data_IF_234273254459
#
_entry.id   IF_234273254459
#
_cell.length_a   1.000
_cell.length_b   1.000
_cell.length_c   1.000
_cell.angle_alpha   90.00
_cell.angle_beta   90.00
_cell.angle_gamma   90.00
#
_symmetry.space_group_name_H-M   'P 1'
#
loop_
_entity.id
_entity.type
_entity.pdbx_description
1 polymer ?
#
# COMPACT_ATOMS: atom_id res chain seq x y z
N UNK A 1 67.80 -35.85 13.34
CA UNK A 1 66.42 -36.34 13.77
C UNK A 1 65.50 -34.84 13.69
N UNK A 2 64.26 -35.33 12.57
CA UNK A 2 63.69 -33.83 12.38
C UNK A 2 62.42 -33.70 13.46
N UNK A 3 62.16 -32.47 14.21
CA UNK A 3 61.37 -32.19 15.02
C UNK A 3 59.87 -32.38 14.63
N UNK A 4 59.59 -33.79 14.68
CA UNK A 4 57.97 -34.23 14.50
C UNK A 4 57.57 -33.58 15.28
N UNK A 5 57.83 -33.71 16.74
CA UNK A 5 56.81 -33.52 17.80
C UNK A 5 57.02 -32.39 18.67
N UNK A 6 55.83 -31.56 18.99
CA UNK A 6 55.63 -30.36 19.91
C UNK A 6 55.86 -30.62 21.14
N UNK A 7 56.34 -29.70 22.26
CA UNK A 7 56.53 -30.06 23.68
C UNK A 7 55.60 -28.96 24.54
N UNK A 8 54.96 -29.45 25.66
CA UNK A 8 54.72 -28.61 26.47
C UNK A 8 54.98 -29.04 27.72
N UNK A 9 54.91 -28.68 29.03
CA UNK A 9 55.37 -28.93 30.35
C UNK A 9 55.20 -29.85 30.78
N UNK A 10 54.40 -31.03 30.43
CA UNK A 10 54.10 -32.03 31.17
C UNK A 10 54.02 -33.29 29.78
N UNK A 11 53.66 -33.02 28.17
CA UNK A 11 53.33 -34.18 27.09
C UNK A 11 54.13 -33.36 25.64
N UNK A 12 54.37 -34.48 25.39
CA UNK A 12 55.13 -34.42 23.53
C UNK A 12 53.98 -34.56 23.12
N UNK A 13 53.54 -33.80 22.30
CA UNK A 13 52.33 -33.41 20.97
C UNK A 13 52.73 -33.72 19.38
N UNK A 14 51.81 -34.36 18.61
CA UNK A 14 51.29 -33.89 17.17
C UNK A 14 50.21 -34.37 16.73
N UNK A 15 49.12 -33.39 17.42
CA UNK A 15 47.88 -33.38 16.84
C UNK A 15 47.36 -32.91 15.95
N UNK A 16 47.07 -33.03 15.15
CA UNK A 16 47.16 -32.52 13.46
C UNK A 16 45.09 -33.15 13.16
N UNK A 17 44.38 -32.03 12.78
CA UNK A 17 43.08 -32.27 12.65
C UNK A 17 42.78 -31.58 11.01
N UNK A 18 42.08 -32.63 10.23
CA UNK A 18 41.93 -32.40 8.96
C UNK A 18 40.18 -31.72 9.18
N UNK A 19 39.74 -30.60 9.19
CA UNK A 19 38.50 -29.97 9.70
C UNK A 19 37.72 -29.07 8.37
N UNK A 20 36.99 -29.28 7.69
CA UNK A 20 35.69 -29.06 6.82
C UNK A 20 34.73 -28.23 7.72
N UNK A 21 34.59 -26.87 7.20
CA UNK A 21 33.28 -26.10 7.54
C UNK A 21 32.64 -25.36 6.44
N UNK A 22 31.64 -25.99 6.02
CA UNK A 22 30.26 -25.73 5.28
C UNK A 22 29.36 -24.66 5.73
N UNK A 23 29.07 -23.19 5.20
CA UNK A 23 28.66 -22.06 5.66
C UNK A 23 27.03 -22.37 5.40
N UNK A 24 26.47 -21.87 6.10
CA UNK A 24 24.83 -22.45 5.91
C UNK A 24 24.36 -21.94 4.97
N UNK A 25 23.99 -22.89 4.29
CA UNK A 25 22.46 -23.24 2.89
C UNK A 25 23.81 -23.08 1.83
N UNK A 26 24.90 -23.19 2.11
CA UNK A 26 25.99 -23.52 1.15
C UNK A 26 26.12 -22.57 -0.02
N UNK A 27 25.63 -20.85 0.77
CA UNK A 27 26.28 -19.91 -0.67
C UNK A 27 27.24 -19.69 -0.37
N UNK A 28 27.52 -20.08 -2.32
CA UNK A 28 29.09 -19.57 -2.91
C UNK A 28 29.70 -18.40 -3.35
N UNK A 29 28.35 -17.01 -2.47
CA UNK A 29 28.84 -15.59 -3.00
C UNK A 29 30.08 -15.12 -1.84
N UNK A 30 30.33 -16.22 -0.36
CA UNK A 30 31.13 -15.48 0.32
C UNK A 30 32.64 -15.65 0.10
N UNK A 31 33.26 -16.68 -0.72
CA UNK A 31 34.27 -16.89 -0.91
C UNK A 31 34.49 -17.15 -2.28
N UNK A 32 34.15 -15.40 -3.15
CA UNK A 32 35.21 -15.13 -3.97
C UNK A 32 36.01 -14.25 -3.79
N UNK A 33 36.09 -13.14 -3.59
CA UNK A 33 36.55 -11.81 -3.40
C UNK A 33 37.29 -11.95 -2.16
N UNK A 34 36.47 -12.17 -0.95
CA UNK A 34 36.79 -12.13 0.74
C UNK A 34 37.67 -13.42 0.38
N UNK A 35 38.15 -14.07 0.06
CA UNK A 35 38.53 -15.62 0.08
C UNK A 35 40.48 -15.25 0.61
N UNK A 36 40.72 -14.15 0.24
CA UNK A 36 42.25 -13.92 0.70
C UNK A 36 42.46 -13.23 2.47
N UNK A 37 41.54 -12.47 2.08
CA UNK A 37 41.01 -11.59 3.94
C UNK A 37 40.79 -13.03 4.85
N UNK A 38 39.87 -14.03 4.33
CA UNK A 38 39.53 -14.73 5.18
C UNK A 38 40.75 -15.34 5.78
N UNK A 39 41.33 -15.91 4.67
CA UNK A 39 42.10 -16.88 5.05
C UNK A 39 43.54 -16.17 5.92
N UNK A 40 43.55 -14.75 5.91
CA UNK A 40 44.02 -14.41 7.27
C UNK A 40 43.80 -14.09 8.39
N UNK A 41 42.26 -14.29 8.46
CA UNK A 41 41.58 -13.96 9.17
C UNK A 41 41.54 -15.35 9.96
N UNK A 42 41.59 -16.44 9.54
CA UNK A 42 41.59 -17.80 10.31
C UNK A 42 43.01 -18.04 10.66
N UNK A 43 43.99 -17.41 10.27
CA UNK A 43 45.23 -17.98 10.46
C UNK A 43 45.57 -16.74 11.80
N UNK A 44 44.94 -15.78 12.26
CA UNK A 44 44.77 -14.94 13.07
C UNK A 44 44.14 -15.26 14.21
N UNK A 45 43.03 -15.95 13.94
CA UNK A 45 41.94 -16.46 14.88
C UNK A 45 42.64 -17.63 15.36
N UNK A 46 43.54 -18.59 15.09
CA UNK A 46 44.05 -20.00 15.21
C UNK A 46 45.20 -19.63 16.08
N UNK A 47 46.12 -18.49 15.59
CA UNK A 47 46.88 -18.04 16.26
C UNK A 47 46.60 -17.52 17.89
N UNK A 48 45.38 -16.36 17.96
CA UNK A 48 44.55 -16.07 19.27
C UNK A 48 44.51 -17.76 20.15
N UNK A 49 44.44 -18.98 19.70
CA UNK A 49 44.34 -20.02 20.57
C UNK A 49 45.39 -20.70 20.71
N UNK A 50 46.57 -20.81 20.55
CA UNK A 50 47.86 -20.92 20.17
C UNK A 50 48.03 -22.45 19.15
N UNK A 51 46.90 -22.87 18.40
CA UNK A 51 46.77 -23.25 17.33
C UNK A 51 47.19 -22.81 16.26
N UNK A 52 47.94 -23.83 15.38
CA UNK A 52 48.57 -23.69 13.50
C UNK A 52 47.85 -23.99 12.80
N UNK A 53 47.39 -23.23 11.69
CA UNK A 53 46.96 -24.18 10.54
C UNK A 53 48.48 -24.38 9.66
N UNK A 54 48.17 -25.45 9.32
CA UNK A 54 49.51 -26.07 9.00
C UNK A 54 48.86 -26.01 7.14
N UNK A 55 47.81 -26.78 6.68
CA UNK A 55 47.30 -26.61 4.90
C UNK A 55 45.48 -25.93 4.97
N UNK A 56 45.31 -25.30 3.65
CA UNK A 56 44.37 -24.46 4.12
C UNK A 56 43.66 -24.09 2.63
N UNK A 57 42.87 -24.92 2.25
CA UNK A 57 41.86 -24.78 0.90
C UNK A 57 40.47 -24.18 1.28
N UNK A 58 40.29 -22.81 0.87
CA UNK A 58 38.86 -22.19 0.90
C UNK A 58 38.22 -22.98 -0.44
N UNK A 59 37.24 -23.60 -0.68
CA UNK A 59 36.69 -23.72 -1.69
C UNK A 59 35.15 -22.92 -1.92
N UNK A 60 34.68 -23.13 -3.30
CA UNK A 60 33.49 -22.22 -3.08
C UNK A 60 32.08 -22.66 -2.46
N UNK A 61 31.94 -23.59 -1.53
CA UNK A 61 31.00 -23.77 -1.03
C UNK A 61 31.56 -24.56 0.20
N UNK A 62 32.59 -24.45 0.57
CA UNK A 62 33.07 -25.22 1.64
C UNK A 62 34.83 -24.97 2.51
N UNK A 63 35.29 -24.60 3.51
CA UNK A 63 36.44 -24.47 3.79
C UNK A 63 37.28 -25.82 4.49
N UNK A 64 38.30 -26.64 3.22
CA UNK A 64 39.17 -27.28 4.43
C UNK A 64 40.28 -26.70 5.01
N UNK A 65 41.07 -27.37 6.18
CA UNK A 65 42.18 -26.57 6.56
C UNK A 65 42.52 -27.54 7.32
N UNK A 66 43.48 -28.22 7.25
CA UNK A 66 44.82 -29.03 8.67
C UNK A 66 45.26 -27.94 9.83
N UNK A 67 44.51 -28.43 11.19
CA UNK A 67 44.80 -27.55 12.12
C UNK A 67 45.52 -28.30 13.07
N UNK A 68 46.83 -27.78 13.36
CA UNK A 68 47.57 -28.49 14.62
C UNK A 68 47.08 -27.77 15.91
N UNK A 69 46.19 -28.59 16.74
CA UNK A 69 45.56 -28.15 18.15
C UNK A 69 46.55 -28.51 19.75
N UNK A 70 47.13 -28.05 20.19
CA UNK A 70 47.76 -28.21 21.48
C UNK A 70 46.85 -29.35 22.10
N UNK A 71 46.98 -30.51 22.77
CA UNK A 71 46.07 -31.06 23.97
C UNK A 71 45.63 -30.61 24.85
N UNK A 72 45.85 -28.98 25.59
CA UNK A 72 45.56 -29.01 26.16
C UNK A 72 44.22 -27.99 26.18
N UNK A 73 43.85 -28.00 24.64
CA UNK A 73 42.53 -27.07 23.94
C UNK A 73 41.46 -28.38 23.31
N UNK A 74 40.05 -28.04 24.32
CA UNK A 74 39.46 -29.29 23.59
C UNK A 74 39.05 -29.12 21.73
N UNK A 75 39.18 -29.56 21.19
CA UNK A 75 39.03 -29.40 19.30
C UNK A 75 37.55 -28.66 19.79
N UNK A 76 36.63 -29.39 20.00
CA UNK A 76 35.35 -28.25 19.74
C UNK A 76 35.09 -27.50 20.19
N UNK A 77 35.98 -26.68 21.23
CA UNK A 77 35.91 -24.87 21.78
C UNK A 77 36.81 -24.45 20.71
N UNK A 78 37.92 -24.60 20.48
CA UNK A 78 38.57 -24.39 19.44
C UNK A 78 37.91 -23.92 17.67
N UNK A 79 37.16 -25.25 17.41
CA UNK A 79 36.12 -25.29 16.08
C UNK A 79 35.31 -24.22 16.01
N UNK A 80 34.78 -24.27 17.68
CA UNK A 80 33.66 -23.04 17.74
C UNK A 80 34.11 -22.06 18.10
N UNK A 81 35.23 -21.65 18.42
CA UNK A 81 35.85 -20.38 18.29
C UNK A 81 35.85 -19.80 16.89
N UNK A 82 37.23 -20.33 16.10
CA UNK A 82 36.90 -20.18 14.55
C UNK A 82 36.04 -19.69 13.74
N UNK A 83 34.51 -20.89 14.31
CA UNK A 83 33.45 -20.50 13.44
C UNK A 83 32.81 -19.41 13.86
N UNK A 84 32.84 -19.27 15.09
CA UNK A 84 31.98 -17.93 15.39
C UNK A 84 32.66 -17.03 15.09
N UNK A 85 34.02 -16.43 15.48
CA UNK A 85 34.77 -15.55 15.03
C UNK A 85 34.60 -14.50 13.98
N UNK A 86 35.01 -15.97 12.98
CA UNK A 86 35.15 -15.49 11.55
C UNK A 86 33.14 -15.18 10.88
N UNK A 87 32.48 -16.13 11.13
CA UNK A 87 31.32 -15.71 10.95
C UNK A 87 31.23 -13.93 11.16
N UNK A 88 31.45 -13.75 12.74
CA UNK A 88 31.12 -12.06 12.89
C UNK A 88 32.14 -11.16 12.26
N UNK A 89 33.39 -11.64 11.90
CA UNK A 89 34.09 -10.80 10.95
C UNK A 89 34.34 -10.68 9.98
N UNK A 90 33.28 -12.05 9.14
CA UNK A 90 32.25 -11.43 7.54
C UNK A 90 31.25 -10.82 7.99
N UNK A 91 30.53 -10.80 8.64
CA UNK A 91 29.23 -10.53 8.90
C UNK A 91 29.46 -8.81 9.47
N UNK A 92 31.09 -8.17 9.83
CA UNK A 92 31.22 -6.83 9.76
C UNK A 92 32.03 -6.35 8.44
N UNK A 93 32.43 -7.58 7.84
CA UNK A 93 32.90 -6.68 6.00
C UNK A 93 31.80 -6.96 5.54
N UNK A 94 30.97 -8.01 5.69
CA UNK A 94 29.88 -7.69 4.67
C UNK A 94 28.79 -7.02 5.45
N UNK A 95 28.52 -6.58 6.52
CA UNK A 95 27.45 -6.04 7.12
C UNK A 95 27.64 -4.41 7.02
N UNK A 96 29.05 -3.75 6.95
CA UNK A 96 29.18 -2.32 6.59
C UNK A 96 28.65 -2.19 5.18
N UNK A 97 28.72 -3.17 4.15
CA UNK A 97 28.04 -3.14 3.12
C UNK A 97 26.95 -2.80 2.65
N UNK A 98 25.85 -2.77 4.00
CA UNK A 98 24.71 -2.58 3.39
C UNK A 98 24.28 -0.95 4.11
N UNK A 99 25.23 -0.22 4.02
CA UNK A 99 25.00 1.11 4.12
C UNK A 99 25.73 2.29 3.57
N UNK A 100 26.87 1.69 2.83
CA UNK A 100 27.88 2.72 1.78
C UNK A 100 28.47 1.71 0.83
N UNK A 101 29.13 2.17 -0.31
CA UNK A 101 29.41 1.31 -1.29
C UNK A 101 31.16 0.82 -1.56
N UNK A 102 31.24 0.05 -2.18
CA UNK A 102 31.49 -1.56 -2.64
C UNK A 102 33.20 -1.14 -2.66
N UNK A 103 34.30 -1.83 -2.22
CA UNK A 103 35.54 -2.34 -2.51
C UNK A 103 36.05 -3.60 -3.12
N UNK A 104 34.98 -4.30 -3.03
CA UNK A 104 34.72 -5.62 -3.61
C UNK A 104 35.46 -6.00 -5.25
N UNK A 105 34.49 -5.00 -5.75
CA UNK A 105 34.49 -5.43 -7.12
C UNK A 105 35.57 -5.02 -8.38
N UNK A 106 36.62 -4.30 -7.71
CA UNK A 106 38.02 -3.88 -8.12
C UNK A 106 38.36 -2.42 -8.80
N UNK A 107 36.55 -2.64 -8.93
CA UNK A 107 36.29 -0.81 -9.59
C UNK A 107 35.82 0.02 -8.52
N UNK A 108 35.84 1.19 -8.93
CA UNK A 108 35.22 2.36 -7.93
C UNK A 108 34.57 3.01 -8.33
N UNK A 109 33.25 3.37 -7.69
CA UNK A 109 32.28 3.92 -8.52
C UNK A 109 32.32 5.44 -7.83
N UNK A 110 33.33 6.33 -7.94
CA UNK A 110 33.16 7.41 -7.94
C UNK A 110 32.59 8.92 -8.07
N UNK A 111 31.20 8.80 -9.32
CA UNK A 111 30.09 9.55 -8.95
C UNK A 111 29.14 8.93 -9.98
N UNK A 112 27.85 9.10 -9.71
CA UNK A 112 26.69 8.89 -10.06
C UNK A 112 25.76 9.72 -9.77
N UNK A 113 24.91 10.39 -10.80
CA UNK A 113 23.86 11.42 -10.99
C UNK A 113 22.91 10.97 -12.35
N UNK A 114 21.84 11.69 -11.42
CA UNK A 114 20.31 11.31 -12.32
C UNK A 114 20.49 12.86 -12.77
N UNK A 115 20.02 12.97 -13.93
CA UNK A 115 20.34 14.83 -14.39
C UNK A 115 18.78 14.73 -15.55
N UNK A 116 18.31 16.17 -16.00
CA UNK A 116 17.53 16.47 -16.79
C UNK A 116 17.96 17.03 -17.91
N UNK A 117 19.06 16.62 -18.41
CA UNK A 117 19.69 16.78 -19.69
C UNK A 117 20.87 16.11 -19.50
N UNK A 118 21.31 15.86 -21.11
CA UNK A 118 22.59 15.27 -21.39
C UNK A 118 23.95 15.76 -21.06
N UNK A 119 24.96 15.63 -20.36
CA UNK A 119 26.13 16.45 -20.04
C UNK A 119 26.94 16.45 -21.02
N UNK A 120 27.64 17.90 -21.61
CA UNK A 120 28.73 17.87 -22.71
C UNK A 120 29.81 16.82 -22.68
N UNK A 121 30.41 16.72 -21.57
CA UNK A 121 31.32 15.92 -21.71
C UNK A 121 31.93 14.88 -20.05
N UNK A 122 32.46 14.38 -20.22
CA UNK A 122 33.02 12.90 -18.82
C UNK A 122 33.48 14.28 -17.84
N UNK A 123 34.51 15.28 -18.00
CA UNK A 123 35.31 15.97 -17.28
C UNK A 123 34.54 17.18 -16.87
N UNK A 124 33.70 17.34 -17.34
CA UNK A 124 32.68 18.37 -16.63
C UNK A 124 32.14 17.38 -15.34
N UNK A 125 31.73 16.53 -15.33
CA UNK A 125 31.22 15.58 -14.18
C UNK A 125 31.53 15.72 -13.29
N UNK A 126 33.17 15.58 -13.12
CA UNK A 126 34.37 15.80 -12.14
C UNK A 126 34.46 17.05 -11.76
N UNK A 127 35.01 17.84 -12.38
CA UNK A 127 35.25 19.68 -11.96
C UNK A 127 34.06 20.23 -11.80
N UNK A 128 33.20 20.36 -12.27
CA UNK A 128 31.79 21.34 -12.47
C UNK A 128 30.82 20.35 -12.30
N UNK A 129 30.52 19.49 -11.40
CA UNK A 129 29.13 18.51 -11.48
C UNK A 129 27.68 19.68 -11.76
N UNK A 130 26.86 18.84 -12.15
CA UNK A 130 25.41 19.66 -12.46
C UNK A 130 24.82 19.28 -11.54
N UNK A 131 23.82 19.71 -10.86
CA UNK A 131 23.13 19.81 -9.58
C UNK A 131 22.03 18.61 -10.21
N UNK A 132 22.19 17.31 -9.16
CA UNK A 132 21.55 15.98 -9.38
C UNK A 132 19.87 16.38 -9.19
N UNK A 133 19.45 15.86 -9.84
CA UNK A 133 17.57 15.72 -10.24
C UNK A 133 17.14 14.84 -9.19
N UNK A 134 16.23 14.67 -8.96
CA UNK A 134 15.75 13.57 -7.64
C UNK A 134 14.38 13.89 -7.88
N UNK A 135 13.46 14.74 -8.33
CA UNK A 135 12.01 14.56 -8.98
C UNK A 135 11.76 14.89 -10.50
N UNK A 136 11.05 14.31 -10.67
CA UNK A 136 10.54 14.55 -12.73
C UNK A 136 9.03 14.28 -12.80
N UNK A 137 8.95 15.27 -13.74
CA UNK A 137 7.01 15.21 -14.17
C UNK A 137 6.86 14.17 -15.41
N UNK A 138 5.72 13.53 -15.42
CA UNK A 138 5.14 12.85 -16.63
C UNK A 138 5.37 13.46 -17.74
N UNK A 139 5.52 14.59 -17.95
CA UNK A 139 5.65 16.18 -18.60
C UNK A 139 7.36 15.91 -19.36
N UNK A 140 8.02 15.61 -18.52
CA UNK A 140 9.47 15.56 -18.71
C UNK A 140 10.40 14.45 -19.86
N UNK A 141 11.00 14.97 -20.58
CA UNK A 141 10.78 14.18 -22.00
C UNK A 141 11.90 12.95 -21.27
N UNK A 142 12.85 12.97 -20.91
CA UNK A 142 13.55 12.07 -20.46
C UNK A 142 14.50 12.02 -18.74
N UNK A 143 14.70 10.88 -18.60
CA UNK A 143 15.61 11.04 -17.30
C UNK A 143 17.38 10.25 -17.96
N UNK A 144 18.05 11.08 -17.45
CA UNK A 144 19.56 10.70 -17.76
C UNK A 144 19.83 9.80 -16.56
N UNK A 145 20.39 8.84 -16.67
CA UNK A 145 21.37 8.46 -15.20
C UNK A 145 23.45 8.51 -16.09
N UNK A 146 24.22 9.25 -15.50
CA UNK A 146 25.72 9.93 -15.61
C UNK A 146 26.24 8.89 -14.71
N UNK A 147 27.33 7.99 -15.11
CA UNK A 147 27.96 7.84 -13.57
C UNK A 147 30.05 7.13 -13.89
N UNK A 148 30.92 7.72 -12.97
CA UNK A 148 32.07 7.89 -13.38
C UNK A 148 32.61 7.02 -12.63
N UNK A 149 33.79 5.91 -13.11
CA UNK A 149 34.11 4.92 -12.20
C UNK A 149 35.77 5.41 -12.92
N UNK A 150 36.54 4.50 -11.68
CA UNK A 150 38.24 4.04 -11.62
C UNK A 150 38.71 2.84 -11.53
N UNK A 151 39.34 2.57 -11.56
CA UNK A 151 40.47 1.15 -11.53
C UNK A 151 39.32 0.06 -12.40
N UNK A 152 38.99 0.22 -13.89
CA UNK A 152 38.28 -0.61 -14.94
C UNK A 152 39.23 -0.90 -15.61
N UNK A 153 39.16 -2.71 -15.84
CA UNK A 153 39.97 -3.48 -16.85
C UNK A 153 38.85 -3.53 -17.92
N UNK A 154 40.07 -3.70 -18.99
CA UNK A 154 39.73 -4.29 -20.41
C UNK A 154 39.08 -5.47 -20.34
N UNK A 155 37.92 -5.71 -21.28
CA UNK A 155 36.44 -5.95 -20.62
C UNK A 155 35.63 -6.31 -19.87
N UNK A 156 35.81 -5.46 -18.76
CA UNK A 156 34.48 -5.11 -18.45
C UNK A 156 33.07 -4.64 -18.67
N UNK A 157 32.20 -5.05 -18.29
CA UNK A 157 31.41 -4.58 -18.90
C UNK A 157 30.10 -4.03 -17.70
N UNK A 158 29.52 -2.82 -18.00
CA UNK A 158 28.71 -1.93 -17.37
C UNK A 158 27.12 -2.42 -17.73
N UNK A 159 25.83 -2.24 -17.04
CA UNK A 159 24.86 -2.18 -17.16
C UNK A 159 23.91 -1.58 -16.16
N UNK A 160 22.97 -1.23 -16.76
CA UNK A 160 21.57 0.12 -15.98
C UNK A 160 20.66 -0.54 -15.87
N UNK A 161 19.88 -0.92 -14.71
CA UNK A 161 18.44 -1.34 -14.78
C UNK A 161 17.54 -0.36 -13.96
N UNK A 162 16.44 0.39 -14.51
CA UNK A 162 15.78 1.47 -14.20
C UNK A 162 14.47 0.00 -13.43
N UNK A 163 13.60 0.62 -12.22
CA UNK A 163 13.32 -0.17 -11.18
C UNK A 163 12.42 0.49 -10.97
N UNK A 164 10.94 0.19 -11.36
CA UNK A 164 9.82 0.83 -11.06
C UNK A 164 9.16 0.92 -9.60
N UNK A 165 8.35 1.84 -9.37
CA UNK A 165 7.96 1.94 -7.96
C UNK A 165 7.12 0.49 -7.14
N UNK A 166 6.96 -0.22 -8.13
CA UNK A 166 6.62 -1.66 -7.42
C UNK A 166 7.50 -2.75 -7.32
N UNK A 167 9.03 -2.47 -7.95
CA UNK A 167 10.09 -3.10 -7.50
C UNK A 167 10.67 -3.84 -8.87
N UNK A 168 9.60 -3.95 -10.09
CA UNK A 168 9.59 -4.96 -11.12
C UNK A 168 11.40 -3.96 -12.18
N UNK A 169 11.44 -4.30 -12.83
CA UNK A 169 12.17 -3.44 -14.03
C UNK A 169 11.79 -3.60 -14.66
N UNK A 170 11.63 -2.20 -15.27
CA UNK A 170 11.24 -1.18 -16.39
C UNK A 170 12.12 -1.65 -17.97
N UNK A 171 11.71 -2.19 -19.03
CA UNK A 171 12.36 -2.44 -20.07
C UNK A 171 11.92 -1.18 -21.04
N UNK A 172 13.04 -0.89 -21.92
CA UNK A 172 14.49 -1.65 -21.98
C UNK A 172 14.93 -1.27 -20.95
N UNK A 173 15.87 -2.46 -20.62
CA UNK A 173 17.01 -2.11 -19.44
C UNK A 173 18.46 -1.28 -20.78
N UNK A 174 19.06 -0.15 -19.82
CA UNK A 174 20.09 0.86 -21.13
C UNK A 174 21.27 0.30 -20.62
N UNK A 175 21.36 -0.50 -21.50
CA UNK A 175 22.76 -1.39 -21.76
C UNK A 175 22.46 -2.72 -21.41
N UNK A 176 23.39 -3.62 -21.94
CA UNK A 176 24.71 -3.49 -21.43
C UNK A 176 25.83 -2.78 -22.48
N UNK A 177 26.62 -1.98 -21.93
CA UNK A 177 27.31 -1.18 -22.84
C UNK A 177 28.47 -2.45 -23.18
N UNK A 178 29.22 -1.27 -24.34
CA UNK A 178 30.40 -2.62 -24.97
C UNK A 178 31.19 -2.44 -23.72
N UNK A 179 32.35 -3.71 -23.88
CA UNK A 179 33.19 -3.75 -23.26
C UNK A 179 34.14 -2.80 -23.33
N UNK A 180 34.52 -2.29 -21.71
CA UNK A 180 35.87 -1.65 -21.57
C UNK A 180 37.03 -1.80 -22.48
N UNK A 181 37.47 -1.12 -23.44
CA UNK A 181 38.29 -1.60 -24.67
C UNK A 181 40.35 -1.18 -23.77
N UNK A 182 40.93 -1.78 -24.20
CA UNK A 182 42.80 -1.68 -23.46
C UNK A 182 42.47 -0.40 -23.22
N UNK A 183 42.26 0.72 -24.08
CA UNK A 183 42.74 2.14 -23.99
C UNK A 183 42.53 2.96 -23.12
N UNK A 184 40.76 2.92 -22.48
CA UNK A 184 39.93 2.74 -21.81
C UNK A 184 40.32 2.40 -20.38
N UNK A 185 40.62 1.34 -20.24
CA UNK A 185 41.09 0.61 -19.14
C UNK A 185 42.85 1.30 -18.68
N UNK A 186 43.21 2.17 -19.35
CA UNK A 186 44.41 2.96 -19.00
C UNK A 186 43.96 4.32 -18.29
N UNK A 187 42.55 4.67 -18.76
CA UNK A 187 42.36 6.04 -18.34
C UNK A 187 42.27 6.51 -16.74
N UNK A 188 42.46 7.11 -16.27
CA UNK A 188 41.86 7.36 -14.76
C UNK A 188 40.92 7.24 -13.96
N UNK A 189 39.68 7.85 -14.90
CA UNK A 189 38.19 8.32 -14.93
C UNK A 189 37.87 7.77 -16.22
N UNK A 190 36.41 6.74 -15.98
CA UNK A 190 35.45 5.97 -17.31
C UNK A 190 34.37 6.95 -16.80
N UNK A 191 33.79 7.33 -18.01
CA UNK A 191 32.52 7.38 -17.68
C UNK A 191 31.57 6.87 -18.60
N UNK A 192 30.36 6.46 -18.19
CA UNK A 192 28.92 5.74 -18.31
C UNK A 192 27.85 7.12 -18.16
N UNK A 193 27.53 7.27 -20.33
CA UNK A 193 26.01 8.12 -20.06
C UNK A 193 25.00 7.04 -20.10
N UNK A 194 24.07 6.97 -19.60
CA UNK A 194 22.85 5.97 -20.09
C UNK A 194 22.13 6.47 -21.47
N UNK A 195 21.49 5.46 -22.22
CA UNK A 195 20.11 5.38 -22.90
C UNK A 195 19.29 5.82 -21.99
N UNK A 196 18.99 7.51 -22.04
CA UNK A 196 17.93 7.99 -21.41
C UNK A 196 16.95 7.45 -21.39
N UNK A 197 15.92 6.96 -20.48
CA UNK A 197 14.69 6.72 -19.79
C UNK A 197 13.75 7.43 -20.25
N UNK A 198 13.07 7.19 -20.97
CA UNK A 198 11.88 8.20 -22.22
C UNK A 198 10.40 8.09 -20.72
N UNK A 199 10.11 9.28 -20.61
CA UNK A 199 9.23 9.86 -19.47
C UNK A 199 7.84 10.13 -20.39
N UNK A 200 7.87 11.12 -21.07
CA UNK A 200 6.87 11.68 -21.71
C UNK A 200 6.68 10.24 -23.10
N UNK A 201 5.36 10.44 -23.30
CA UNK A 201 4.59 9.21 -24.45
C UNK A 201 5.42 7.91 -24.40
N UNK A 202 5.72 7.57 -22.85
CA UNK A 202 5.40 6.24 -22.75
C UNK A 202 4.78 5.68 -21.32
N UNK A 203 5.03 4.31 -21.28
CA UNK A 203 4.12 4.22 -19.58
C UNK A 203 4.65 4.81 -18.65
N UNK A 204 6.29 5.12 -18.66
CA UNK A 204 6.94 5.21 -17.02
C UNK A 204 6.09 6.70 -17.02
N UNK A 205 5.17 7.39 -17.86
CA UNK A 205 5.12 8.75 -17.44
C UNK A 205 3.82 8.17 -16.23
N UNK A 206 3.35 7.07 -16.70
CA UNK A 206 1.93 6.87 -15.77
C UNK A 206 2.03 5.68 -14.25
N UNK A 207 3.73 5.86 -14.43
CA UNK A 207 4.16 4.67 -13.58
C UNK A 207 4.03 5.65 -12.47
N UNK A 208 3.83 6.24 -11.41
CA UNK A 208 3.91 7.71 -10.77
C UNK A 208 4.50 6.89 -9.08
N UNK A 209 5.29 7.44 -8.60
CA UNK A 209 6.11 6.93 -6.87
C UNK A 209 7.35 6.94 -7.09
N UNK A 210 7.73 6.30 -6.09
CA UNK A 210 9.34 6.36 -6.27
C UNK A 210 10.08 5.26 -6.84
N UNK A 211 10.93 5.50 -7.71
CA UNK A 211 11.86 4.87 -8.66
C UNK A 211 13.51 4.67 -8.44
N UNK A 212 14.12 3.44 -8.54
CA UNK A 212 14.98 3.08 -8.28
C UNK A 212 15.90 2.60 -9.70
N UNK A 213 17.28 3.08 -9.65
CA UNK A 213 18.16 2.80 -11.02
C UNK A 213 19.36 2.49 -10.19
N UNK A 214 19.35 0.89 -10.59
CA UNK A 214 20.68 -0.28 -10.43
C UNK A 214 21.84 0.15 -11.20
N UNK A 215 23.11 0.59 -10.79
CA UNK A 215 24.03 -0.02 -11.79
C UNK A 215 24.83 -0.84 -11.45
N UNK A 216 25.34 -1.94 -12.42
CA UNK A 216 25.82 -3.00 -12.34
C UNK A 216 27.24 -2.77 -12.95
N UNK A 217 28.00 -3.85 -12.37
CA UNK A 217 29.57 -3.98 -13.27
C UNK A 217 29.74 -5.19 -13.33
N UNK A 218 30.19 -6.23 -13.88
CA UNK A 218 30.10 -7.03 -14.37
C UNK A 218 29.10 -8.39 -14.10
N UNK A 219 27.90 -7.08 -13.88
CA UNK A 219 26.54 -8.19 -13.65
C UNK A 219 26.54 -8.28 -12.31
N UNK A 220 27.58 -7.29 -11.65
CA UNK A 220 27.13 -7.57 -9.71
C UNK A 220 26.64 -5.89 -9.70
N UNK A 221 25.66 -5.53 -8.69
CA UNK A 221 24.88 -4.28 -8.33
C UNK A 221 26.70 -3.44 -7.68
N UNK A 222 26.94 -1.97 -8.34
CA UNK A 222 27.65 -0.95 -7.97
C UNK A 222 26.72 -0.29 -6.53
N UNK A 223 25.71 0.17 -7.20
CA UNK A 223 25.04 0.80 -6.40
C UNK A 223 23.54 1.16 -7.09
N UNK A 224 22.65 1.64 -6.02
CA UNK A 224 21.31 2.06 -6.44
C UNK A 224 20.84 3.21 -6.65
N UNK A 225 20.92 4.23 -6.87
CA UNK A 225 20.28 6.05 -6.62
C UNK A 225 18.44 5.87 -6.45
N UNK A 226 18.19 6.50 -5.79
CA UNK A 226 16.47 6.71 -5.65
C UNK A 226 16.48 8.37 -6.78
N UNK A 227 15.02 8.11 -7.70
CA UNK A 227 14.56 9.31 -7.85
C UNK A 227 12.79 9.08 -7.81
N UNK A 228 11.73 10.03 -8.24
CA UNK A 228 10.51 10.16 -8.29
C UNK A 228 10.15 10.76 -9.41
N UNK A 229 9.09 9.52 -10.42
CA UNK A 229 8.72 9.93 -10.98
C UNK A 229 7.29 10.62 -10.73
N UNK A 230 6.77 11.90 -10.92
CA UNK A 230 5.64 12.86 -9.83
C UNK A 230 5.94 13.59 -10.16
N UNK A 231 4.35 14.98 -10.38
CA UNK A 231 4.15 15.44 -10.06
C UNK A 231 5.57 16.43 -9.51
N UNK A 232 5.88 17.45 -10.08
CA UNK A 232 6.72 18.02 -8.94
C UNK A 232 6.08 18.69 -8.00
N UNK A 233 6.02 19.73 -6.71
CA UNK A 233 5.65 19.82 -6.32
C UNK A 233 4.64 21.48 -5.98
N UNK A 234 4.49 21.06 -7.06
CA UNK A 234 3.26 21.50 -7.78
C UNK A 234 2.29 21.14 -8.24
N UNK A 235 1.71 19.97 -7.75
CA UNK A 235 0.67 19.53 -8.30
C UNK A 235 -0.40 19.80 -7.47
N UNK A 236 -1.16 20.67 -7.98
CA UNK A 236 -2.80 21.20 -7.35
C UNK A 236 -3.30 20.11 -8.12
N UNK A 237 -3.57 19.02 -7.08
CA UNK A 237 -4.66 17.60 -7.45
C UNK A 237 -6.09 18.83 -7.11
N UNK A 238 -6.71 18.45 -8.36
CA UNK A 238 -8.37 19.22 -8.26
C UNK A 238 -9.03 17.85 -8.31
N UNK A 239 -10.11 17.92 -7.28
CA UNK A 239 -11.21 16.88 -7.30
C UNK A 239 -12.55 17.31 -7.17
N UNK A 240 -13.18 17.05 -8.17
CA UNK A 240 -14.82 17.02 -7.95
C UNK A 240 -15.38 15.68 -7.69
N UNK A 241 -16.63 16.01 -7.25
CA UNK A 241 -17.63 15.22 -7.09
C UNK A 241 -19.04 15.10 -7.64
N UNK A 242 -19.19 13.86 -8.00
CA UNK A 242 -20.40 13.88 -9.05
C UNK A 242 -21.26 12.52 -9.00
N UNK A 243 -22.50 12.89 -8.03
CA UNK A 243 -23.15 13.97 -7.56
C UNK A 243 -22.01 14.28 -6.04
N UNK A 244 -22.35 15.49 -5.88
CA UNK A 244 -21.33 16.60 -4.55
C UNK A 244 -22.75 16.33 -3.38
N UNK A 245 -23.87 15.99 -3.64
CA UNK A 245 -25.12 15.75 -2.73
C UNK A 245 -25.89 14.64 -2.48
N UNK A 246 -26.73 14.14 -1.78
CA UNK A 246 -28.11 13.14 -1.90
C UNK A 246 -28.62 13.43 -1.24
N UNK A 247 -30.11 13.00 -1.19
CA UNK A 247 -31.07 13.02 -0.17
C UNK A 247 -31.46 11.47 0.12
N UNK A 248 -32.23 10.68 1.29
CA UNK A 248 -32.31 9.53 1.28
C UNK A 248 -33.43 9.61 2.78
N UNK A 249 -34.17 8.87 2.45
CA UNK A 249 -35.43 8.26 3.38
C UNK A 249 -35.03 8.16 4.59
N UNK A 250 -36.22 8.11 5.71
CA UNK A 250 -35.67 7.67 7.01
C UNK A 250 -35.17 6.33 7.21
N UNK A 251 -35.18 5.73 6.74
CA UNK A 251 -34.77 3.99 6.83
C UNK A 251 -33.34 3.87 6.50
N UNK A 252 -32.47 3.26 7.15
CA UNK A 252 -31.45 2.59 6.43
C UNK A 252 -30.93 2.11 5.37
N UNK A 253 -30.03 2.36 4.16
CA UNK A 253 -29.27 2.51 2.44
C UNK A 253 -28.46 2.56 2.67
N UNK A 254 -27.93 2.37 1.22
CA UNK A 254 -26.49 2.53 0.49
C UNK A 254 -26.57 3.57 -0.63
N UNK A 255 -25.78 3.93 -0.91
CA UNK A 255 -25.51 4.90 -1.78
C UNK A 255 -23.81 5.11 -2.60
N UNK A 256 -23.66 5.73 -3.99
CA UNK A 256 -22.24 6.00 -4.17
C UNK A 256 -22.52 7.30 -4.76
N UNK A 257 -21.16 7.95 -4.79
CA UNK A 257 -20.66 8.98 -5.77
C UNK A 257 -19.41 8.91 -6.22
N UNK A 258 -19.36 9.76 -7.60
CA UNK A 258 -17.63 9.55 -7.89
C UNK A 258 -16.99 10.62 -7.51
N UNK A 259 -15.76 10.29 -8.10
CA UNK A 259 -14.43 11.03 -7.10
C UNK A 259 -13.76 11.11 -8.87
N UNK A 260 -13.75 12.55 -9.26
CA UNK A 260 -13.33 12.67 -10.53
C UNK A 260 -11.84 13.19 -10.15
N UNK A 261 -10.77 12.50 -10.34
CA UNK A 261 -9.15 13.18 -9.79
C UNK A 261 -8.32 12.95 -11.16
N UNK A 262 -7.39 13.77 -11.26
CA UNK A 262 -6.38 13.51 -12.30
C UNK A 262 -5.22 12.08 -11.64
N UNK A 263 -5.35 11.77 -12.79
CA UNK A 263 -4.34 10.57 -12.47
C UNK A 263 -2.99 10.35 -11.78
N UNK A 264 -3.09 9.93 -10.80
CA UNK A 264 -1.66 10.11 -9.70
C UNK A 264 -2.43 10.72 -8.71
N UNK A 265 -3.68 11.25 -8.89
CA UNK A 265 -4.07 12.23 -7.68
C UNK A 265 -4.59 11.21 -6.62
N UNK A 266 -4.23 10.62 -5.29
CA UNK A 266 -4.68 10.03 -3.83
C UNK A 266 -5.42 10.94 -3.60
N UNK A 267 -6.98 10.10 -2.88
CA UNK A 267 -8.08 10.93 -2.05
C UNK A 267 -8.13 9.50 -1.00
N UNK A 268 -8.63 10.01 -0.47
CA UNK A 268 -9.27 9.45 1.27
C UNK A 268 -10.85 9.95 1.57
N UNK A 269 -11.55 9.28 1.71
CA UNK A 269 -12.79 9.55 1.86
C UNK A 269 -13.23 9.22 3.25
N UNK A 270 -13.52 10.24 4.22
CA UNK A 270 -13.80 10.03 5.61
C UNK A 270 -14.98 10.41 5.93
N UNK A 271 -16.41 10.14 6.29
CA UNK A 271 -17.07 10.55 7.08
C UNK A 271 -16.95 10.98 8.75
N UNK A 272 -17.62 12.39 8.59
CA UNK A 272 -18.13 12.80 9.82
C UNK A 272 -18.78 12.25 10.73
N UNK A 273 -19.59 11.59 10.68
CA UNK A 273 -21.01 11.37 10.95
C UNK A 273 -21.07 9.53 11.59
N UNK A 274 -21.35 8.73 12.85
CA UNK A 274 -21.57 7.30 12.68
C UNK A 274 -22.15 6.35 12.06
N UNK A 275 -23.37 7.96 12.05
CA UNK A 275 -24.31 6.46 11.47
C UNK A 275 -24.39 7.03 9.80
N UNK A 276 -23.24 7.84 8.77
CA UNK A 276 -22.98 7.23 8.02
C UNK A 276 -21.92 6.99 7.35
N UNK A 277 -21.44 5.76 7.03
CA UNK A 277 -20.24 5.20 6.86
C UNK A 277 -19.86 4.79 5.53
N UNK A 278 -18.37 5.29 5.75
CA UNK A 278 -17.89 4.95 3.87
C UNK A 278 -17.53 3.11 3.69
N UNK A 279 -17.67 2.77 2.94
CA UNK A 279 -17.09 1.04 2.64
C UNK A 279 -15.54 0.86 2.25
N UNK A 280 -14.87 0.08 3.39
CA UNK A 280 -13.41 0.08 3.47
C UNK A 280 -12.91 -0.57 1.96
N UNK A 281 -14.14 -0.67 1.35
CA UNK A 281 -13.20 -1.37 0.20
C UNK A 281 -13.44 -0.23 -0.93
N UNK A 282 -13.81 0.98 -0.44
CA UNK A 282 -13.75 2.11 -1.74
C UNK A 282 -13.39 3.59 -0.24
N UNK A 283 -12.91 3.43 0.75
CA UNK A 283 -12.22 4.42 1.34
C UNK A 283 -11.40 5.41 1.44
N UNK A 284 -10.27 4.54 -0.17
CA UNK A 284 -9.24 5.54 -0.54
C UNK A 284 -9.18 4.79 -1.85
N UNK A 285 -8.12 5.63 -2.96
CA UNK A 285 -8.30 5.52 -3.91
C UNK A 285 -7.44 6.46 -4.28
N UNK A 286 -6.62 6.07 -5.91
CA UNK A 286 -5.26 7.26 -6.81
C UNK A 286 -6.18 7.32 -8.44
N UNK A 287 -6.50 8.51 -8.98
CA UNK A 287 -6.97 8.69 -9.83
C UNK A 287 -8.71 9.17 -10.04
N UNK A 288 -9.49 8.58 -10.57
CA UNK A 288 -10.92 8.85 -10.55
C UNK A 288 -11.12 7.62 -10.07
N UNK A 289 -12.63 7.68 -9.10
CA UNK A 289 -12.98 5.96 -8.80
C UNK A 289 -14.12 5.99 -7.70
N UNK A 290 -14.92 5.49 -7.74
CA UNK A 290 -16.21 5.54 -7.11
C UNK A 290 -16.24 5.21 -5.26
N UNK A 291 -16.94 6.22 -4.44
CA UNK A 291 -16.51 5.79 -3.16
C UNK A 291 -18.04 5.17 -2.71
N UNK A 292 -18.27 4.34 -2.51
CA UNK A 292 -19.91 3.52 -1.81
C UNK A 292 -19.96 4.28 -0.31
N UNK A 293 -20.90 4.44 -0.13
CA UNK A 293 -21.38 4.64 1.74
C UNK A 293 -22.53 3.62 2.03
N UNK A 294 -22.82 3.53 2.99
CA UNK A 294 -24.31 3.31 4.40
C UNK A 294 -24.84 4.01 4.93
N UNK A 295 -25.91 4.28 4.92
CA UNK A 295 -26.48 4.90 5.87
C UNK A 295 -27.46 4.20 7.18
N UNK A 296 -27.42 4.54 7.97
CA UNK A 296 -28.13 4.06 9.31
C UNK A 296 -29.65 4.67 9.53
N UNK A 297 -30.19 3.92 9.83
CA UNK A 297 -32.18 5.10 9.73
C UNK A 297 -31.69 5.78 10.78
N UNK A 298 -32.72 6.95 10.57
CA UNK A 298 -32.78 8.21 10.93
C UNK A 298 -34.00 7.87 12.04
N UNK A 299 -34.24 7.32 13.26
CA UNK A 299 -35.03 7.58 14.00
C UNK A 299 -35.96 8.36 14.48
N UNK A 300 -34.91 9.61 14.88
CA UNK A 300 -36.06 10.69 15.07
C UNK A 300 -37.23 11.64 13.80
N UNK A 301 -37.70 12.51 14.54
CA UNK A 301 -38.58 13.21 13.44
C UNK A 301 -38.04 14.00 12.80
N UNK A 302 -36.45 14.76 12.84
CA UNK A 302 -35.83 15.70 12.22
C UNK A 302 -35.08 15.24 11.06
N UNK A 303 -35.33 16.11 10.11
CA UNK A 303 -33.79 15.55 9.04
C UNK A 303 -32.70 15.81 9.84
N UNK A 304 -31.61 15.50 9.19
CA UNK A 304 -30.37 14.87 10.01
C UNK A 304 -29.24 15.26 8.48
N UNK A 305 -28.02 16.16 8.36
CA UNK A 305 -27.38 16.22 7.56
C UNK A 305 -25.78 15.84 7.99
N UNK A 306 -25.66 14.78 7.09
CA UNK A 306 -23.98 14.33 7.00
C UNK A 306 -23.29 14.40 6.13
N UNK A 307 -21.57 14.25 6.14
CA UNK A 307 -20.90 15.07 5.52
C UNK A 307 -19.73 13.75 5.13
N UNK A 308 -19.37 13.26 3.90
CA UNK A 308 -17.93 12.62 3.22
C UNK A 308 -16.65 13.77 3.31
N UNK A 309 -15.62 14.31 3.93
CA UNK A 309 -14.63 14.50 3.62
C UNK A 309 -14.06 13.63 2.33
N UNK A 310 -13.49 14.05 0.96
CA UNK A 310 -12.77 13.85 0.02
C UNK A 310 -11.78 15.25 -0.16
N UNK A 311 -10.10 14.74 0.31
CA UNK A 311 -9.19 15.99 -0.24
C UNK A 311 -9.86 17.16 0.76
N UNK A 312 -10.24 18.11 -0.58
CA UNK A 312 -10.67 19.65 -0.43
C UNK A 312 -12.02 19.58 -0.68
N UNK A 313 -12.94 18.96 -1.14
CA UNK A 313 -14.31 18.37 -1.53
C UNK A 313 -15.20 17.68 -0.15
N UNK A 314 -16.00 18.30 -0.23
CA UNK A 314 -17.01 17.58 0.90
C UNK A 314 -18.39 17.19 0.20
N UNK A 315 -19.17 16.04 -0.08
CA UNK A 315 -20.01 15.39 -0.18
C UNK A 315 -21.07 15.39 1.21
N UNK A 316 -22.37 15.76 0.75
CA UNK A 316 -23.20 16.73 1.74
C UNK A 316 -24.56 15.28 1.80
N UNK A 317 -24.95 14.49 2.68
CA UNK A 317 -26.32 13.78 2.39
C UNK A 317 -27.12 14.48 3.70
N UNK A 318 -28.39 14.28 3.49
CA UNK A 318 -29.25 14.85 3.98
C UNK A 318 -30.69 13.59 3.93
N UNK A 319 -30.63 13.37 5.24
CA UNK A 319 -31.46 11.98 5.18
C UNK A 319 -32.83 12.78 6.30
N UNK A 320 -33.87 12.68 5.83
CA UNK A 320 -35.01 12.79 6.42
C UNK A 320 -35.21 12.18 7.85
N UNK A 321 -35.64 12.86 8.85
CA UNK A 321 -36.72 12.15 9.77
C UNK A 321 -37.68 11.38 9.58
N UNK A 322 -37.85 10.38 10.39
CA UNK A 322 -38.95 9.92 11.11
C UNK A 322 -40.28 10.80 10.81
N UNK A 323 -41.39 10.94 9.30
CA UNK A 323 -42.26 11.93 9.62
C UNK A 323 -43.54 11.09 10.24
N UNK A 324 -43.50 11.79 11.48
CA UNK A 324 -44.19 11.26 12.82
C UNK A 324 -45.91 11.86 12.27
N UNK A 325 -46.74 10.71 11.59
CA UNK A 325 -47.89 10.54 11.50
C UNK A 325 -48.24 11.67 10.20
N UNK A 326 -48.29 11.48 9.06
CA UNK A 326 -49.28 12.20 8.02
C UNK A 326 -50.47 11.12 8.49
N UNK A 327 -51.65 11.51 9.10
CA UNK A 327 -53.06 11.17 8.93
C UNK A 327 -52.99 11.21 7.30
N UNK A 328 -53.49 10.32 6.36
CA UNK A 328 -53.40 9.82 5.68
C UNK A 328 -55.42 10.46 5.29
N UNK A 329 -55.70 11.23 5.35
CA UNK A 329 -57.28 11.91 5.24
C UNK A 329 -57.65 11.14 3.69
N UNK A 330 -58.33 10.20 3.52
CA UNK A 330 -58.84 9.69 2.53
C UNK A 330 -60.71 10.27 2.27
N UNK A 331 -60.67 11.36 1.31
CA UNK A 331 -62.11 12.05 1.09
C UNK A 331 -62.44 11.11 0.27
N UNK A 332 -63.98 10.32 0.68
CA UNK A 332 -64.77 9.40 -0.30
C UNK A 332 -66.24 10.34 -0.24
N UNK A 333 -66.39 10.97 -1.23
CA UNK A 333 -67.68 11.99 -1.52
C UNK A 333 -68.82 10.80 -1.53
N UNK A 334 -69.69 11.22 -0.48
CA UNK A 334 -70.86 10.26 0.03
C UNK A 334 -72.35 10.81 -0.31
N UNK A 335 -72.49 10.97 -1.71
CA UNK A 335 -73.83 10.95 -2.13
C UNK A 335 -74.88 9.78 -2.42
N UNK A 336 -76.26 9.65 -1.48
CA UNK A 336 -77.15 9.24 -1.32
C UNK A 336 -77.10 8.22 0.31
N UNK A 337 -78.14 8.56 0.88
CA UNK A 337 -79.03 8.38 2.06
C UNK A 337 -79.45 6.59 2.47
N UNK A 338 -77.97 6.18 2.00
CA UNK A 338 -78.14 4.13 2.34
C UNK A 338 -77.51 3.82 3.60
N UNK A 339 -77.90 3.16 4.17
CA UNK A 339 -77.10 3.35 5.66
C UNK A 339 -76.28 1.29 5.22
N UNK A 340 -75.85 1.51 4.73
CA UNK A 340 -74.57 0.07 4.10
C UNK A 340 -73.80 0.18 3.35
N UNK A 341 -72.76 0.26 3.41
CA UNK A 341 -71.51 0.36 2.44
C UNK A 341 -70.68 -0.54 2.57
N UNK A 342 -70.18 -1.14 1.20
CA UNK A 342 -69.36 -2.04 0.95
C UNK A 342 -68.26 -1.71 -0.18
N UNK A 343 -67.01 -0.98 -0.03
CA UNK A 343 -66.17 -0.25 -0.72
C UNK A 343 -64.90 -0.73 -0.55
N UNK A 344 -63.87 -0.73 -1.51
CA UNK A 344 -62.72 -0.98 -0.85
C UNK A 344 -61.42 -0.35 -1.59
N UNK A 345 -60.92 0.99 -0.99
CA UNK A 345 -60.00 1.29 -1.14
C UNK A 345 -58.94 1.18 -1.36
N UNK A 346 -57.65 1.02 -2.31
CA UNK A 346 -56.15 0.45 -1.89
C UNK A 346 -55.59 1.89 -1.65
N UNK A 347 -54.61 1.76 -1.00
CA UNK A 347 -53.18 3.07 -0.46
C UNK A 347 -52.11 1.99 -0.60
N UNK A 348 -50.74 2.77 -0.72
CA UNK A 348 -49.72 2.61 -1.05
C UNK A 348 -48.90 3.12 0.07
N UNK A 349 -48.34 2.41 0.86
CA UNK A 349 -47.64 2.60 2.31
C UNK A 349 -45.79 2.62 1.54
N UNK A 350 -45.30 3.62 1.31
CA UNK A 350 -43.99 3.72 1.66
C UNK A 350 -43.00 2.53 2.61
N UNK A 351 -41.81 2.07 1.84
CA UNK A 351 -41.74 0.78 2.36
C UNK A 351 -40.96 1.14 3.76
N UNK A 352 -41.34 0.84 4.53
CA UNK A 352 -41.09 0.58 6.38
C UNK A 352 -42.16 1.28 7.07
N UNK A 353 -43.30 1.91 6.37
CA UNK A 353 -44.20 2.78 7.13
C UNK A 353 -45.78 1.64 7.69
N UNK A 354 -45.57 1.76 9.48
CA UNK A 354 -46.62 1.09 10.08
C UNK A 354 -47.94 1.42 10.31
N UNK A 355 -48.94 1.67 9.59
CA UNK A 355 -50.40 1.53 10.39
C UNK A 355 -50.73 1.71 11.48
N UNK A 356 -50.67 2.68 12.62
CA UNK A 356 -51.14 2.08 14.01
C UNK A 356 -52.11 2.72 14.41
N UNK A 357 -53.53 3.06 13.29
CA UNK A 357 -54.28 3.47 13.59
C UNK A 357 -55.40 3.92 12.61
N UNK A 358 -56.16 3.25 12.51
CA UNK A 358 -57.31 3.55 11.16
C UNK A 358 -59.00 4.01 11.40
N UNK A 359 -59.44 5.02 11.08
CA UNK A 359 -60.77 5.53 11.36
C UNK A 359 -61.46 5.36 10.04
N UNK A 360 -63.23 5.81 10.62
CA UNK A 360 -63.85 6.61 9.69
C UNK A 360 -64.42 7.58 9.94
N UNK A 361 -64.47 8.99 9.17
CA UNK A 361 -65.44 10.31 9.36
C UNK A 361 -66.45 10.31 8.92
N UNK A 362 -67.27 10.49 9.40
CA UNK A 362 -68.77 10.86 8.36
C UNK A 362 -68.86 12.27 8.95
N UNK A 363 -69.41 13.41 7.99
CA UNK A 363 -69.20 14.97 8.38
C UNK A 363 -71.42 14.71 7.76
N UNK A 364 -71.66 15.11 9.30
CA UNK A 364 -73.24 15.31 9.20
C UNK A 364 -73.45 16.93 9.14
N UNK A 365 -74.39 17.28 9.09
CA UNK A 365 -75.16 18.80 8.53
C UNK A 365 -74.90 19.56 9.96
N UNK A 366 -74.67 18.87 11.37
CA UNK A 366 -75.02 18.99 12.31
C UNK A 366 -73.18 18.85 13.01
N UNK A 367 -72.33 19.13 12.97
CA UNK A 367 -71.18 19.21 13.43
C UNK A 367 -70.57 17.46 13.55
N UNK A 368 -69.34 17.54 13.32
CA UNK A 368 -68.33 16.35 13.99
C UNK A 368 -68.24 15.74 15.03
N UNK A 369 -68.68 14.31 14.91
CA UNK A 369 -68.73 13.05 15.81
C UNK A 369 -67.70 11.93 15.96
N UNK A 370 -66.85 11.52 16.08
CA UNK A 370 -65.67 10.58 16.65
C UNK A 370 -66.72 8.95 16.79
N UNK A 371 -66.70 7.95 16.03
CA UNK A 371 -66.92 7.15 16.67
C UNK A 371 -66.04 5.81 16.31
N UNK A 372 -65.66 5.12 17.48
CA UNK A 372 -64.67 4.00 17.50
C UNK A 372 -65.07 2.80 16.80
N UNK A 373 -64.17 2.18 16.25
CA UNK A 373 -64.07 1.21 15.42
C UNK A 373 -62.88 0.20 15.92
N UNK A 374 -63.44 -0.80 16.33
CA UNK A 374 -62.45 -2.12 16.59
C UNK A 374 -61.92 -2.62 15.34
N UNK A 375 -60.26 -2.90 15.29
CA UNK A 375 -59.76 -3.52 14.10
C UNK A 375 -58.95 -5.23 14.62
N UNK A 376 -59.42 -6.16 13.69
CA UNK A 376 -58.94 -7.09 13.78
C UNK A 376 -58.02 -7.12 12.48
N UNK A 377 -56.41 -7.36 12.61
CA UNK A 377 -55.64 -7.74 11.89
C UNK A 377 -55.51 -9.27 11.36
N UNK A 378 -55.70 -9.19 10.02
CA UNK A 378 -55.18 -10.65 9.19
C UNK A 378 -54.68 -10.41 8.25
N UNK A 379 -53.87 -12.01 8.17
CA UNK A 379 -52.81 -12.03 7.43
C UNK A 379 -52.03 -11.17 6.32
N UNK A 380 -52.89 -10.62 5.55
CA UNK A 380 -52.76 -9.83 4.82
C UNK A 380 -53.70 -8.28 4.61
N UNK A 381 -52.59 -7.86 4.07
CA UNK A 381 -53.27 -6.15 4.58
C UNK A 381 -54.53 -5.65 4.20
N UNK A 382 -55.75 -5.85 4.94
CA UNK A 382 -56.82 -5.62 4.22
C UNK A 382 -57.85 -5.74 6.24
N UNK A 383 -58.03 -4.28 6.36
CA UNK A 383 -58.47 -3.77 7.61
C UNK A 383 -59.86 -4.05 7.18
N UNK A 384 -60.41 -4.55 8.15
CA UNK A 384 -62.18 -4.93 8.38
C UNK A 384 -62.52 -4.07 9.64
N UNK A 385 -63.60 -3.31 9.77
CA UNK A 385 -64.27 -2.75 10.89
C UNK A 385 -65.76 -2.82 10.60
N UNK A 386 -66.52 -3.69 11.59
CA UNK A 386 -68.14 -4.03 11.51
C UNK A 386 -68.39 -3.04 12.65
N UNK A 387 -69.07 -2.44 12.05
CA UNK A 387 -70.28 -1.01 12.82
C UNK A 387 -71.28 -1.78 13.18
N UNK A 388 -71.64 -1.56 14.66
CA UNK A 388 -72.50 -2.12 14.77
C UNK A 388 -73.51 -1.33 15.06
N UNK A 389 -75.23 -1.72 15.01
CA UNK A 389 -76.68 -1.07 14.54
C UNK A 389 -76.67 -0.13 15.84
N UNK A 390 -75.93 0.01 17.06
CA UNK A 390 -76.09 0.88 18.51
C UNK A 390 -76.13 2.33 17.98
N UNK A 391 -75.56 2.89 17.09
CA UNK A 391 -74.95 4.04 16.60
C UNK A 391 -75.77 5.14 15.59
N UNK A 392 -77.17 4.41 14.93
CA UNK A 392 -77.09 4.97 14.06
C UNK A 392 -78.80 5.61 14.73
N UNK A 393 -79.37 5.65 16.04
CA UNK A 393 -80.57 6.15 16.29
C UNK A 393 -80.28 7.52 16.96
N UNK A 394 -80.67 9.13 15.88
CA UNK A 394 -81.21 9.97 17.04
C UNK A 394 -81.12 10.21 18.83
N UNK A 395 -80.74 11.03 19.27
CA UNK A 395 -81.14 10.95 20.53
C UNK A 395 -82.98 11.41 20.48
N UNK A 396 -83.38 10.39 21.10
CA UNK A 396 -84.99 10.43 21.75
C UNK A 396 -85.16 11.77 22.59
N UNK A 397 -86.04 12.80 22.55
CA UNK A 397 -86.72 14.06 22.88
C UNK A 397 -85.82 14.95 23.03
N UNK A 398 -86.73 15.70 21.54
CA UNK A 398 -88.00 16.91 22.27
C UNK A 398 -88.71 16.54 21.38
N UNK A 399 -90.31 16.78 22.00
CA UNK A 399 -91.74 17.00 21.63
C UNK A 399 -91.57 18.30 21.05
N UNK A 400 -92.05 19.02 20.31
CA UNK A 400 -92.83 20.40 19.90
C UNK A 400 -93.95 20.85 20.99
N UNK A 401 -94.45 21.19 22.04
CA UNK A 401 -95.89 21.66 22.42
C UNK A 401 -96.00 22.62 21.26
N UNK A 402 -97.68 21.87 20.96
CA UNK A 402 -98.03 22.58 20.19
C UNK A 402 -98.68 24.12 21.00
N UNK A 403 -98.32 25.15 21.18
CA UNK A 403 -99.93 26.11 20.70
C UNK A 403 -99.40 26.98 20.66
#
# INVERSE_FOLDING_TARGET
MSELYQSLSHSKWDCKYHVVFVPKRRRKVIFGQTRRQLGQIFHSLARQKECQILEGHLMPDHVHMCIAIPPKHPVASVIGFLKGKSAIAIARLCGKELSLAHPCLGVNLDRALILRTVPPSCSDLLSNPPTAATSFSPSDAFVTLVFVVSGQRAGDVAAVNYITPAGQVYAPASGPWNAVTADEATASHLCFSDQSLVIAGTPAANMLGQWHVGIYYNSQLLTTLAFSIGSDGTHTCTYTLNPPSATAASGAGQGTFQVSAGTGCGWKATSAAAWLTVANSSSSGSGSGTVSYQVAANTGTTSRTGTIAVSDQTFTLTQAGVSGGSEIQLYTNINGGACSLTGTSQFSLANGAKVTRFGVWYNWASGETTVGATVKQCATTVFAGNLSRSSCDPPRGVMPKRR
#
